data_IF_323120495606
#
_entry.id   IF_323120495606
#
_cell.length_a   1.000
_cell.length_b   1.000
_cell.length_c   1.000
_cell.angle_alpha   90.00
_cell.angle_beta   90.00
_cell.angle_gamma   90.00
#
_symmetry.space_group_name_H-M   'P 1'
#
loop_
_entity.id
_entity.type
_entity.pdbx_description
1 polymer ?
#
# COMPACT_ATOMS: atom_id res chain seq x y z
N UNK A 1 -9.53 -13.81 18.37
CA UNK A 1 -8.86 -14.05 17.05
C UNK A 1 -9.60 -14.48 15.21
N UNK A 2 -9.17 -13.07 14.81
CA UNK A 2 -10.02 -13.11 13.54
C UNK A 2 -10.07 -13.95 12.76
N UNK A 3 -9.11 -15.30 12.70
CA UNK A 3 -9.55 -16.55 11.95
C UNK A 3 -10.34 -17.39 12.60
N UNK A 4 -10.57 -17.28 13.93
CA UNK A 4 -11.65 -18.35 14.65
C UNK A 4 -12.78 -17.47 14.14
N UNK A 5 -12.94 -16.54 14.17
CA UNK A 5 -14.48 -15.68 13.98
C UNK A 5 -14.62 -15.78 12.92
N UNK A 6 -13.91 -15.83 11.51
CA UNK A 6 -13.96 -16.34 10.02
C UNK A 6 -13.86 -17.56 9.99
N UNK A 7 -14.25 -18.47 10.93
CA UNK A 7 -13.88 -19.81 10.31
C UNK A 7 -14.95 -20.69 9.30
N UNK A 8 -14.36 -21.12 8.57
CA UNK A 8 -15.41 -21.63 7.68
C UNK A 8 -15.67 -21.18 6.64
N UNK A 9 -15.23 -19.59 6.29
CA UNK A 9 -15.51 -18.50 5.50
C UNK A 9 -14.23 -17.59 4.66
N UNK A 10 -13.06 -17.66 5.68
CA UNK A 10 -11.88 -17.62 4.76
C UNK A 10 -11.02 -18.30 3.81
N UNK A 11 -10.98 -18.12 2.76
CA UNK A 11 -10.31 -18.60 1.80
C UNK A 11 -9.06 -18.69 1.72
N UNK A 12 -8.58 -17.60 2.37
CA UNK A 12 -6.94 -17.18 2.15
C UNK A 12 -6.68 -16.41 3.01
N UNK A 13 -5.85 -16.45 3.41
CA UNK A 13 -4.76 -15.55 4.79
C UNK A 13 -3.42 -15.26 4.41
N UNK A 14 -3.37 -13.62 4.06
CA UNK A 14 -1.85 -13.69 3.39
C UNK A 14 -1.15 -12.45 3.96
N UNK A 15 0.05 -12.86 4.57
CA UNK A 15 1.06 -11.36 4.94
C UNK A 15 1.92 -10.72 4.00
N UNK A 16 1.61 -9.46 4.17
CA UNK A 16 1.82 -8.90 2.97
C UNK A 16 2.80 -7.50 3.94
N UNK A 17 4.04 -7.35 3.38
CA UNK A 17 4.34 -5.68 3.70
C UNK A 17 6.21 -6.17 4.83
N UNK A 18 6.64 -6.60 4.47
CA UNK A 18 7.98 -7.52 5.68
C UNK A 18 9.18 -7.39 4.41
N UNK A 19 9.51 -5.60 4.35
CA UNK A 19 10.88 -5.91 3.61
C UNK A 19 12.23 -6.77 4.28
N UNK A 20 11.93 -7.40 5.90
CA UNK A 20 12.57 -8.64 5.92
C UNK A 20 12.01 -10.00 6.39
N UNK A 21 12.05 -10.75 5.51
CA UNK A 21 11.26 -12.53 5.26
C UNK A 21 11.88 -13.45 6.34
N UNK A 22 12.76 -12.98 7.17
CA UNK A 22 13.74 -13.84 7.98
C UNK A 22 13.04 -13.30 9.55
N UNK A 23 12.72 -12.42 9.84
CA UNK A 23 12.03 -11.93 10.82
C UNK A 23 10.41 -12.19 11.08
N UNK A 24 9.81 -13.40 10.30
CA UNK A 24 8.43 -13.86 10.75
C UNK A 24 8.50 -14.04 12.05
N UNK A 25 7.59 -13.39 12.98
CA UNK A 25 7.48 -14.22 14.31
C UNK A 25 6.77 -15.74 13.94
N UNK A 26 7.11 -16.82 14.79
CA UNK A 26 6.47 -17.91 14.89
C UNK A 26 4.99 -17.85 14.51
N UNK A 27 4.64 -18.48 13.88
CA UNK A 27 3.41 -18.72 13.58
C UNK A 27 2.57 -19.30 14.49
N UNK A 28 1.59 -18.22 15.07
CA UNK A 28 0.62 -19.34 16.22
C UNK A 28 -0.59 -20.06 15.03
N UNK A 29 -0.58 -21.11 15.87
CA UNK A 29 -1.55 -22.29 15.54
C UNK A 29 -3.15 -21.61 14.65
N UNK A 30 -3.12 -21.23 13.81
CA UNK A 30 -4.45 -20.50 13.47
C UNK A 30 -5.58 -21.39 12.78
N UNK A 31 -6.92 -21.67 13.15
CA UNK A 31 -7.73 -21.87 12.91
C UNK A 31 -8.11 -21.38 11.45
N UNK A 32 -8.21 -22.45 10.28
CA UNK A 32 -8.54 -22.09 8.66
C UNK A 32 -7.23 -22.16 8.02
N UNK A 33 -7.49 -21.27 7.00
CA UNK A 33 -6.06 -21.35 5.54
C UNK A 33 -4.96 -20.90 6.84
N UNK A 34 -3.45 -21.25 6.32
CA UNK A 34 -2.30 -20.57 7.04
C UNK A 34 -1.86 -19.23 6.19
N UNK A 35 -0.89 -18.57 6.94
CA UNK A 35 -0.59 -17.46 6.58
C UNK A 35 0.46 -17.83 5.16
N UNK A 36 0.14 -17.55 3.61
CA UNK A 36 0.81 -16.96 3.20
C UNK A 36 1.59 -16.00 2.50
N UNK A 37 3.27 -15.95 2.69
CA UNK A 37 3.74 -14.78 2.47
C UNK A 37 3.20 -13.93 0.54
N UNK A 38 3.31 -13.18 1.13
CA UNK A 38 2.81 -12.28 -0.67
C UNK A 38 3.93 -11.13 -0.56
N UNK A 39 4.67 -11.46 -1.64
CA UNK A 39 6.09 -10.44 -1.87
C UNK A 39 5.80 -10.08 -3.39
N UNK A 40 5.30 -8.63 -3.07
CA UNK A 40 5.14 -7.70 -4.22
C UNK A 40 5.36 -8.30 -5.81
N UNK A 41 6.82 -7.85 -5.60
CA UNK A 41 8.00 -8.48 -6.69
C UNK A 41 8.15 -9.50 -7.30
N UNK A 42 7.71 -10.84 -6.28
CA UNK A 42 7.74 -12.05 -7.20
C UNK A 42 6.53 -12.26 -7.65
N UNK A 43 5.04 -11.51 -7.46
CA UNK A 43 4.15 -11.73 -7.84
C UNK A 43 4.41 -10.74 -9.10
N UNK A 44 4.32 -9.76 -9.37
CA UNK A 44 5.15 -9.07 -10.57
C UNK A 44 5.43 -9.85 -11.85
N UNK A 45 6.96 -10.21 -11.01
CA UNK A 45 7.35 -11.01 -12.33
C UNK A 45 6.71 -12.59 -12.69
N UNK A 46 5.77 -13.18 -11.86
CA UNK A 46 4.97 -14.27 -12.37
C UNK A 46 3.67 -13.22 -13.33
N UNK A 47 3.20 -11.91 -12.87
CA UNK A 47 2.17 -11.80 -13.91
C UNK A 47 2.37 -11.14 -15.12
N UNK A 48 4.10 -10.84 -15.42
CA UNK A 48 4.80 -10.66 -16.57
C UNK A 48 4.98 -12.25 -17.11
N UNK A 49 5.28 -13.43 -16.67
CA UNK A 49 5.48 -14.24 -17.68
C UNK A 49 3.95 -14.97 -18.05
N UNK A 50 2.83 -14.70 -16.58
CA UNK A 50 1.64 -15.75 -17.35
C UNK A 50 1.25 -15.07 -17.97
N UNK A 51 1.21 -13.43 -18.04
CA UNK A 51 0.38 -12.40 -19.10
C UNK A 51 0.73 -12.35 -20.42
N UNK A 52 1.96 -12.62 -20.78
CA UNK A 52 2.84 -11.80 -21.72
C UNK A 52 3.03 -10.13 -21.52
N UNK A 53 3.74 -9.74 -22.38
CA UNK A 53 4.59 -8.93 -22.49
C UNK A 53 3.76 -7.64 -22.31
N UNK A 54 4.07 -5.99 -21.65
CA UNK A 54 2.95 -5.56 -21.54
C UNK A 54 1.69 -5.65 -20.73
N UNK A 55 1.30 -6.69 -20.36
CA UNK A 55 -0.13 -6.41 -20.01
C UNK A 55 0.17 -5.80 -18.28
N UNK A 56 0.90 -6.10 -17.86
CA UNK A 56 0.86 -5.51 -16.36
C UNK A 56 0.98 -4.50 -16.19
N UNK A 57 1.92 -4.01 -17.34
CA UNK A 57 2.27 -2.38 -17.11
C UNK A 57 1.17 -1.63 -17.88
N UNK A 58 0.18 -2.19 -19.01
CA UNK A 58 -1.27 -1.26 -19.19
C UNK A 58 -2.09 -1.50 -18.13
N UNK A 59 -1.99 -2.62 -17.10
CA UNK A 59 -3.23 -2.30 -16.25
C UNK A 59 -2.72 -1.82 -14.66
N UNK A 60 -1.16 -1.57 -14.52
CA UNK A 60 -0.72 -0.30 -13.99
C UNK A 60 -0.47 1.02 -13.94
N UNK A 61 -0.84 0.86 -15.45
CA UNK A 61 -1.34 2.87 -16.01
C UNK A 61 -2.38 2.62 -15.70
N UNK A 62 -3.35 1.99 -16.53
CA UNK A 62 -5.19 2.44 -16.21
C UNK A 62 -5.71 2.23 -15.19
N UNK A 63 -4.71 1.58 -13.88
CA UNK A 63 -5.42 1.64 -12.59
C UNK A 63 -4.71 3.35 -11.95
N UNK A 64 -3.39 3.57 -11.93
CA UNK A 64 -2.93 5.01 -11.93
C UNK A 64 -3.66 6.17 -12.20
N UNK A 65 -3.85 6.11 -13.70
CA UNK A 65 -5.01 7.03 -14.40
C UNK A 65 -6.03 7.27 -13.28
N UNK A 66 -7.12 5.95 -13.12
CA UNK A 66 -8.01 5.80 -11.98
C UNK A 66 -8.10 6.54 -10.71
N UNK A 67 -6.34 5.92 -9.94
CA UNK A 67 -6.51 6.97 -8.82
C UNK A 67 -6.02 8.33 -9.08
N UNK A 68 -5.64 8.83 -9.88
CA UNK A 68 -4.99 10.51 -10.39
C UNK A 68 -6.60 11.10 -10.49
N UNK A 69 -7.25 10.79 -11.40
CA UNK A 69 -8.88 11.44 -11.43
C UNK A 69 -9.11 11.04 -10.57
N UNK A 70 -9.45 10.37 -9.62
CA UNK A 70 -10.06 10.33 -8.10
C UNK A 70 -9.78 11.24 -7.35
N UNK A 71 -8.57 10.99 -7.16
CA UNK A 71 -7.37 12.31 -6.27
C UNK A 71 -8.02 13.72 -6.46
N UNK A 72 -7.97 14.11 -8.11
CA UNK A 72 -8.27 15.21 -8.62
C UNK A 72 -9.45 16.16 -7.79
N UNK A 73 -10.51 14.83 -7.81
CA UNK A 73 -11.43 15.12 -6.87
C UNK A 73 -11.73 15.86 -5.78
N UNK A 74 -10.66 15.58 -5.01
CA UNK A 74 -10.70 15.72 -3.44
C UNK A 74 -9.42 15.79 -2.79
N UNK A 75 -8.26 16.27 -3.32
CA UNK A 75 -7.07 16.53 -2.72
C UNK A 75 -6.34 17.73 -3.61
N UNK A 76 -6.45 18.47 -2.74
CA UNK A 76 -5.60 19.55 -3.10
C UNK A 76 -4.18 20.08 -2.77
N UNK A 77 -3.46 20.61 -3.45
CA UNK A 77 -1.97 20.68 -3.20
C UNK A 77 -1.54 22.02 -2.43
N UNK A 78 -1.01 22.40 -1.41
CA UNK A 78 0.48 23.06 -1.05
C UNK A 78 1.02 23.17 -1.17
N UNK A 79 1.84 24.02 -1.67
CA UNK A 79 3.16 24.14 -2.01
C UNK A 79 4.00 25.14 -1.14
N UNK A 80 5.10 24.08 -0.69
CA UNK A 80 6.44 25.26 0.20
C UNK A 80 7.70 25.36 -0.45
N UNK A 81 7.89 26.15 -0.35
CA UNK A 81 9.25 26.86 -0.92
C UNK A 81 10.36 26.43 -0.23
N UNK A 82 11.35 25.84 0.27
CA UNK A 82 12.20 25.54 0.89
C UNK A 82 11.75 24.58 2.53
N UNK A 83 12.64 23.66 2.58
CA UNK A 83 12.09 22.63 3.90
C UNK A 83 12.10 23.70 4.98
N UNK A 84 11.96 24.53 5.43
CA UNK A 84 11.90 24.83 6.23
C UNK A 84 9.76 25.25 6.89
N UNK A 85 9.61 26.15 5.13
CA UNK A 85 8.02 25.93 5.38
C UNK A 85 7.07 24.85 5.33
N UNK A 86 7.93 23.61 5.14
CA UNK A 86 7.35 22.63 5.04
C UNK A 86 7.61 21.61 5.80
N UNK A 87 8.43 22.02 7.32
CA UNK A 87 8.34 21.78 8.66
C UNK A 87 6.85 21.67 9.11
N UNK A 88 6.08 22.89 9.37
CA UNK A 88 4.60 22.82 10.09
C UNK A 88 4.00 21.31 9.33
N UNK A 89 3.58 21.23 8.32
CA UNK A 89 2.81 19.98 7.77
C UNK A 89 2.97 18.98 8.20
N UNK A 90 4.65 18.71 8.05
CA UNK A 90 5.19 17.45 8.55
C UNK A 90 5.00 16.85 9.91
N UNK A 91 5.26 18.08 10.75
CA UNK A 91 5.13 17.62 12.41
C UNK A 91 3.37 17.22 12.34
N UNK A 92 2.25 18.25 12.15
CA UNK A 92 0.66 17.42 11.65
C UNK A 92 1.03 16.33 11.24
N UNK A 93 1.85 15.94 9.79
CA UNK A 93 1.43 14.49 9.67
C UNK A 93 1.76 13.14 10.86
N UNK A 94 3.22 13.57 11.50
CA UNK A 94 3.66 12.46 12.33
C UNK A 94 3.02 12.71 13.58
N UNK A 95 2.11 13.47 13.70
CA UNK A 95 1.13 14.22 14.72
C UNK A 95 -0.41 12.93 14.66
N UNK A 96 -0.34 12.90 13.39
CA UNK A 96 -1.59 12.19 13.21
C UNK A 96 -3.23 13.47 12.90
N UNK A 97 -2.50 14.72 12.86
CA UNK A 97 -3.30 15.62 12.80
C UNK A 97 -3.11 16.25 11.16
N UNK A 98 -3.17 15.70 10.55
CA UNK A 98 -2.66 16.23 9.11
C UNK A 98 -4.39 16.01 8.39
N UNK A 99 -4.91 17.32 7.71
CA UNK A 99 -6.18 17.24 6.79
C UNK A 99 -5.26 16.52 5.70
N UNK A 100 -6.54 15.27 5.94
CA UNK A 100 -6.00 14.22 4.81
C UNK A 100 -6.10 14.70 3.40
N UNK A 101 -7.39 15.75 2.65
CA UNK A 101 -7.72 16.34 2.00
C UNK A 101 -6.16 17.32 1.11
N UNK A 102 -5.28 17.74 2.01
CA UNK A 102 -4.11 18.45 1.68
C UNK A 102 -3.00 17.89 1.38
N UNK A 103 -2.50 17.78 0.23
CA UNK A 103 -1.08 17.35 0.01
C UNK A 103 -0.13 18.04 0.02
N UNK A 104 1.22 17.64 0.53
CA UNK A 104 2.23 19.29 0.67
C UNK A 104 3.25 18.51 -0.02
N UNK A 105 3.47 19.54 -0.97
CA UNK A 105 4.56 19.64 -1.43
C UNK A 105 5.47 20.58 -1.38
N UNK A 106 7.20 20.42 -1.15
CA UNK A 106 8.15 21.15 -0.85
C UNK A 106 8.97 20.88 -1.68
N UNK A 107 9.28 22.20 -2.29
CA UNK A 107 10.35 22.42 -3.40
C UNK A 107 11.68 23.02 -2.72
N UNK A 108 12.80 22.28 -3.05
CA UNK A 108 14.39 22.83 -2.34
C UNK A 108 15.28 23.10 -3.12
#
# INVERSE_FOLDING_TARGET
MLHARLAGYLNCSFAVGISHQDQFAPRADVVGPKHKFFFAPSQFEKRKKDWGKGVIEDKIDKATRMIIEDAARWLTFDTHAGLISGMASNAALVAGSANTKIGHMVEV
#
